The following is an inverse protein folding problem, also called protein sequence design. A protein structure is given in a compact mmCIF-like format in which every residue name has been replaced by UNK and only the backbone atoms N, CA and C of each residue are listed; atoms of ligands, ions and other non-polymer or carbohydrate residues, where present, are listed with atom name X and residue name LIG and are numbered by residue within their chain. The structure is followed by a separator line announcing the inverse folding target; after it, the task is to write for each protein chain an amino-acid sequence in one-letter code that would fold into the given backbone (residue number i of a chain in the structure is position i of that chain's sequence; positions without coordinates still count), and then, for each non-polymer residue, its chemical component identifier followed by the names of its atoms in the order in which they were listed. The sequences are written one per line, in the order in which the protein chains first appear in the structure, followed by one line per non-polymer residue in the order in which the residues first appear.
data_IF_780540687187
#
_entry.id   IF_780540687187
#
_cell.length_a   1.000
_cell.length_b   1.000
_cell.length_c   1.000
_cell.angle_alpha   90.00
_cell.angle_beta   90.00
_cell.angle_gamma   90.00
#
_symmetry.space_group_name_H-M   'P 1'
#
loop_
_entity.id
_entity.type
_entity.pdbx_description
1 polymer ?
#
# COMPACT_ATOMS: atom_id res chain seq x y z
N UNK A 1 2.65 30.69 -29.70
CA UNK A 1 2.07 29.07 -30.31
C UNK A 1 1.37 28.79 -30.00
N UNK A 2 -0.23 28.93 -30.76
CA UNK A 2 -1.08 27.60 -30.43
C UNK A 2 -0.96 26.35 -30.09
N UNK A 3 -1.21 25.74 -29.14
CA UNK A 3 -1.48 24.45 -28.68
C UNK A 3 -2.25 24.18 -29.20
N UNK A 4 -2.24 23.51 -30.33
CA UNK A 4 -3.48 22.53 -30.90
C UNK A 4 -4.48 21.46 -29.31
N UNK A 5 -5.61 22.13 -29.37
CA UNK A 5 -6.40 21.51 -28.69
C UNK A 5 -6.59 19.89 -29.80
N UNK A 6 -5.37 18.83 -29.38
CA UNK A 6 -6.40 17.50 -30.22
C UNK A 6 -7.68 17.15 -29.59
N UNK A 7 -8.45 17.53 -30.94
CA UNK A 7 -9.82 16.82 -30.63
C UNK A 7 -10.10 15.83 -30.05
N UNK A 8 -10.82 15.11 -29.05
CA UNK A 8 -10.79 13.92 -28.65
C UNK A 8 -11.79 12.54 -29.58
N UNK A 9 -11.43 13.11 -31.76
CA UNK A 9 -11.79 12.31 -32.24
C UNK A 9 -10.47 11.44 -32.81
N UNK A 10 -9.14 12.04 -32.90
CA UNK A 10 -8.09 11.63 -33.41
C UNK A 10 -7.46 10.87 -32.36
N UNK A 11 -7.77 10.96 -30.63
CA UNK A 11 -7.39 9.36 -30.56
C UNK A 11 -8.24 8.67 -30.47
N UNK A 12 -7.19 6.85 -30.34
CA UNK A 12 -7.60 5.85 -30.63
C UNK A 12 -7.59 5.17 -29.22
N UNK A 13 -8.96 5.28 -28.50
CA UNK A 13 -9.03 4.80 -27.31
C UNK A 13 -7.94 3.10 -26.70
N UNK A 14 -8.21 2.38 -27.98
CA UNK A 14 -7.22 0.95 -27.93
C UNK A 14 -6.20 1.56 -27.77
N UNK A 15 -5.18 2.80 -28.11
CA UNK A 15 -3.86 2.99 -27.59
C UNK A 15 -3.56 3.28 -25.98
N UNK A 16 -4.77 3.69 -25.39
CA UNK A 16 -4.69 3.10 -24.05
C UNK A 16 -4.67 2.12 -23.03
N UNK A 17 -4.84 1.02 -23.73
CA UNK A 17 -4.27 -0.12 -23.16
C UNK A 17 -3.07 -1.09 -23.44
N UNK A 18 -2.51 -0.20 -24.22
CA UNK A 18 -0.84 -0.59 -24.78
C UNK A 18 -0.22 0.75 -23.67
N UNK A 19 -1.10 1.89 -23.92
CA UNK A 19 -0.36 2.68 -22.98
C UNK A 19 -0.17 2.45 -21.25
N UNK A 20 -1.47 1.40 -20.42
CA UNK A 20 -1.52 0.85 -19.72
C UNK A 20 -0.29 -0.35 -18.95
N UNK A 21 -0.66 -1.11 -20.43
CA UNK A 21 0.66 -2.47 -20.11
C UNK A 21 2.04 -1.77 -20.12
N UNK A 22 2.28 -1.11 -20.69
CA UNK A 22 3.43 -0.39 -20.89
C UNK A 22 4.10 0.13 -19.49
N UNK A 23 3.09 0.91 -18.99
CA UNK A 23 3.33 1.66 -17.73
C UNK A 23 3.75 0.55 -16.46
N UNK A 24 2.69 -0.54 -16.49
CA UNK A 24 2.44 -1.44 -15.91
C UNK A 24 3.84 -2.35 -15.55
N UNK A 25 4.36 -2.83 -16.65
CA UNK A 25 5.26 -3.65 -17.08
C UNK A 25 6.70 -2.93 -17.18
N UNK A 26 6.58 -1.69 -17.60
CA UNK A 26 8.49 -1.11 -18.13
C UNK A 26 8.55 -1.11 -19.14
N UNK A 27 8.58 -2.09 -19.71
CA UNK A 27 8.88 -2.97 -20.63
C UNK A 27 8.27 -3.23 -21.78
N UNK A 28 8.49 -3.00 -23.25
CA UNK A 28 7.42 -3.04 -24.49
C UNK A 28 7.76 -4.30 -24.71
N UNK A 29 8.69 -5.28 -24.62
CA UNK A 29 8.79 -6.37 -25.22
C UNK A 29 7.58 -7.22 -24.05
N UNK A 30 7.47 -6.84 -22.78
CA UNK A 30 6.82 -7.82 -21.76
C UNK A 30 5.44 -7.64 -21.91
N UNK A 31 5.08 -6.78 -22.13
CA UNK A 31 3.70 -5.47 -22.50
C UNK A 31 3.20 -6.50 -23.91
N UNK A 32 4.34 -6.43 -24.97
CA UNK A 32 3.92 -7.17 -26.34
C UNK A 32 3.63 -8.66 -26.48
N UNK A 33 4.15 -9.28 -25.13
CA UNK A 33 3.79 -11.03 -25.10
C UNK A 33 2.13 -10.87 -24.13
N UNK A 34 1.77 -9.93 -23.24
CA UNK A 34 0.29 -10.19 -22.22
C UNK A 34 -0.44 -9.44 -23.55
N UNK A 35 -0.34 -8.53 -24.40
CA UNK A 35 -0.95 -7.96 -25.27
C UNK A 35 -1.30 -9.06 -26.69
N UNK A 36 -0.18 -10.16 -26.97
CA UNK A 36 -0.30 -11.18 -27.74
C UNK A 36 -0.10 -9.92 -28.76
N UNK A 37 0.86 -9.52 -28.69
CA UNK A 37 1.33 -8.67 -30.45
C UNK A 37 2.96 -8.51 -30.32
N UNK A 38 3.25 -7.68 -31.45
CA UNK A 38 4.91 -7.65 -31.56
C UNK A 38 4.74 -6.47 -30.92
N UNK A 39 6.54 -6.79 -30.72
CA UNK A 39 6.99 -5.22 -30.07
C UNK A 39 6.93 -4.09 -30.80
N UNK A 40 7.08 -4.15 -32.04
CA UNK A 40 6.66 -3.03 -33.18
C UNK A 40 5.09 -2.88 -32.65
N UNK A 41 4.74 -3.39 -32.75
CA UNK A 41 2.69 -2.72 -32.51
C UNK A 41 2.84 -1.84 -31.46
N UNK A 42 3.37 -2.22 -30.08
CA UNK A 42 3.34 -1.86 -28.92
C UNK A 42 3.96 -0.31 -28.89
N UNK A 43 5.54 -0.57 -29.88
CA UNK A 43 6.03 1.01 -30.08
C UNK A 43 5.47 1.47 -30.94
N UNK A 44 4.81 1.54 -31.85
CA UNK A 44 3.78 2.51 -33.05
C UNK A 44 2.49 3.10 -32.21
N UNK A 45 1.86 1.73 -30.99
CA UNK A 45 1.07 2.68 -30.51
C UNK A 45 1.35 3.51 -29.39
N UNK A 46 1.98 3.53 -28.83
CA UNK A 46 2.60 4.67 -27.88
C UNK A 46 3.05 5.59 -28.31
N UNK A 47 3.55 5.60 -29.62
CA UNK A 47 3.92 6.90 -30.69
C UNK A 47 2.95 7.72 -31.19
N UNK A 48 1.98 6.64 -31.52
CA UNK A 48 0.07 7.43 -32.16
C UNK A 48 -0.20 8.05 -31.12
N UNK A 49 0.26 7.44 -29.53
CA UNK A 49 -0.68 8.25 -28.73
C UNK A 49 -0.18 9.48 -28.31
N UNK A 50 1.16 9.35 -27.79
CA UNK A 50 2.26 10.16 -27.62
C UNK A 50 1.84 11.71 -28.75
N UNK A 51 1.73 11.32 -29.94
CA UNK A 51 1.65 12.31 -31.30
C UNK A 51 0.27 12.87 -30.94
N UNK A 52 -1.05 12.04 -30.68
CA UNK A 52 -2.28 12.59 -30.67
C UNK A 52 -2.24 13.23 -29.40
N UNK A 53 -1.41 13.66 -28.78
CA UNK A 53 -1.57 13.94 -27.46
C UNK A 53 -0.83 15.08 -27.11
N UNK A 54 0.48 15.35 -28.39
CA UNK A 54 1.28 16.71 -28.18
C UNK A 54 2.19 16.21 -27.37
N UNK A 55 2.63 15.19 -26.44
CA UNK A 55 3.39 15.32 -25.55
C UNK A 55 4.06 13.91 -25.28
N UNK A 56 5.55 13.67 -24.64
CA UNK A 56 5.80 12.00 -24.59
C UNK A 56 5.06 11.46 -22.81
N UNK A 57 5.04 10.25 -22.89
CA UNK A 57 3.89 9.74 -22.03
C UNK A 57 5.13 9.18 -21.21
N UNK A 58 6.60 8.60 -21.94
CA UNK A 58 7.36 7.60 -21.42
C UNK A 58 8.68 8.66 -21.86
N UNK A 59 9.90 8.82 -20.73
CA UNK A 59 11.10 8.07 -20.47
C UNK A 59 11.76 7.30 -21.31
N UNK A 60 13.02 6.85 -21.95
CA UNK A 60 13.51 5.83 -22.67
C UNK A 60 14.87 5.90 -21.64
N UNK A 61 14.70 4.67 -20.60
CA UNK A 61 16.20 4.58 -19.86
C UNK A 61 16.47 3.38 -20.40
N UNK A 62 17.82 3.49 -20.43
CA UNK A 62 18.73 1.82 -20.57
C UNK A 62 19.01 0.69 -19.69
N UNK A 63 18.91 1.52 -18.57
CA UNK A 63 18.44 0.76 -16.91
C UNK A 63 17.33 0.72 -16.33
N UNK A 64 16.02 1.30 -16.71
CA UNK A 64 14.54 1.32 -16.07
C UNK A 64 13.86 0.96 -16.87
N UNK A 65 14.01 0.73 -18.76
CA UNK A 65 13.09 0.53 -19.36
C UNK A 65 12.58 2.03 -19.46
N UNK A 66 11.03 1.47 -20.15
CA UNK A 66 9.87 2.27 -20.35
C UNK A 66 9.60 3.21 -18.76
N UNK A 67 10.20 4.64 -17.95
CA UNK A 67 9.88 5.52 -16.93
C UNK A 67 8.73 6.33 -17.18
N UNK A 68 7.26 6.47 -16.98
CA UNK A 68 6.74 7.72 -17.26
C UNK A 68 6.94 8.71 -16.93
N UNK A 69 6.96 9.62 -17.58
CA UNK A 69 7.03 11.29 -17.48
C UNK A 69 6.02 11.91 -16.87
N UNK A 70 5.84 13.21 -16.47
CA UNK A 70 4.89 13.90 -15.12
C UNK A 70 3.72 13.98 -16.43
N UNK A 71 3.75 14.01 -17.51
CA UNK A 71 2.48 13.84 -18.42
C UNK A 71 1.93 12.63 -18.36
N UNK A 72 2.60 11.43 -18.46
CA UNK A 72 2.28 10.21 -18.54
C UNK A 72 1.71 9.36 -17.02
N UNK A 73 2.61 9.81 -16.09
CA UNK A 73 1.79 9.30 -14.57
C UNK A 73 0.34 10.35 -14.88
N UNK A 74 -0.16 11.55 -15.28
CA UNK A 74 -1.49 11.91 -15.02
C UNK A 74 -2.00 11.61 -15.89
N UNK A 75 -2.04 10.72 -17.28
CA UNK A 75 -2.85 10.10 -17.88
C UNK A 75 -3.03 8.75 -16.89
N UNK A 76 -1.67 8.01 -16.67
CA UNK A 76 -1.83 6.91 -16.00
C UNK A 76 -3.59 6.63 -15.13
N UNK A 77 -3.61 7.51 -14.50
CA UNK A 77 -4.66 7.80 -13.83
C UNK A 77 -6.19 7.90 -14.02
N UNK A 78 -6.64 8.53 -15.01
CA UNK A 78 -7.33 8.59 -16.45
C UNK A 78 -7.51 7.27 -17.14
N UNK A 79 -6.21 6.44 -17.73
CA UNK A 79 -6.44 5.79 -18.62
C UNK A 79 -7.07 4.54 -17.49
N UNK A 80 -6.43 4.17 -16.02
CA UNK A 80 -7.06 3.23 -15.47
C UNK A 80 -8.27 2.99 -14.90
N UNK A 81 -8.61 4.59 -14.52
CA UNK A 81 -10.36 5.18 -14.43
C UNK A 81 -11.15 4.26 -15.67
N UNK A 82 -11.16 4.90 -17.16
CA UNK A 82 -11.74 4.19 -18.24
C UNK A 82 -11.68 2.54 -18.28
N UNK A 83 -10.74 1.88 -18.36
CA UNK A 83 -10.32 0.59 -17.89
C UNK A 83 -11.61 0.36 -16.54
N UNK A 84 -11.67 0.50 -15.64
CA UNK A 84 -12.52 0.55 -14.55
C UNK A 84 -13.62 0.40 -15.21
N UNK A 85 -14.12 1.74 -15.58
CA UNK A 85 -15.45 2.07 -16.40
C UNK A 85 -15.68 0.67 -17.30
N UNK A 86 -14.76 0.67 -18.06
CA UNK A 86 -15.05 -0.44 -18.97
C UNK A 86 -15.58 -2.04 -18.45
N UNK A 87 -14.61 -2.12 -17.67
CA UNK A 87 -14.63 -3.14 -17.04
C UNK A 87 -16.39 -3.33 -16.08
N UNK A 88 -16.57 -2.05 -15.76
CA UNK A 88 -18.29 -2.23 -15.41
C UNK A 88 -19.05 -2.62 -16.26
N UNK A 89 -19.05 -1.40 -17.64
CA UNK A 89 -19.94 -1.80 -18.42
C UNK A 89 -20.19 -3.25 -18.65
N UNK A 90 -18.66 -3.40 -19.54
CA UNK A 90 -18.93 -5.13 -19.78
C UNK A 90 -19.30 -6.09 -18.02
N UNK A 91 -19.34 -5.72 -17.32
CA UNK A 91 -20.07 -6.83 -16.04
C UNK A 91 -21.24 -6.79 -16.36
N UNK A 92 -22.07 -5.46 -16.50
CA UNK A 92 -23.01 -5.41 -16.12
C UNK A 92 -24.33 -5.43 -17.18
N UNK A 93 -23.41 -5.27 -18.85
CA UNK A 93 -24.25 -5.73 -20.27
C UNK A 93 -24.12 -7.12 -20.20
N UNK A 94 -23.31 -7.78 -20.28
CA UNK A 94 -22.56 -9.44 -19.98
C UNK A 94 -22.84 -10.04 -18.91
N UNK A 95 -24.09 -9.68 -18.12
CA UNK A 95 -25.03 -10.38 -17.04
C UNK A 95 -23.95 -11.59 -16.48
N UNK A 96 -23.96 -12.30 -15.09
CA UNK A 96 -23.18 -13.06 -14.45
C UNK A 96 -22.21 -14.09 -15.19
N UNK A 97 -21.81 -14.11 -16.31
CA UNK A 97 -21.08 -15.04 -17.50
C UNK A 97 -19.43 -14.84 -18.03
N UNK A 98 -19.03 -13.20 -17.17
CA UNK A 98 -18.24 -12.89 -17.51
C UNK A 98 -17.01 -13.22 -16.10
N UNK A 99 -15.75 -13.90 -16.71
CA UNK A 99 -15.21 -14.31 -15.26
C UNK A 99 -14.59 -13.45 -15.32
N UNK A 100 -14.64 -13.51 -13.57
CA UNK A 100 -14.32 -12.57 -12.60
C UNK A 100 -12.53 -12.96 -12.48
N UNK A 101 -12.13 -11.44 -13.26
CA UNK A 101 -10.32 -11.14 -13.62
C UNK A 101 -10.28 -10.09 -13.19
N UNK A 102 -9.06 -9.55 -13.40
CA UNK A 102 -8.52 -8.22 -13.23
C UNK A 102 -7.48 -8.25 -12.21
N UNK A 103 -7.16 -6.88 -12.17
CA UNK A 103 -5.81 -6.61 -11.44
C UNK A 103 -6.49 -5.56 -10.35
N UNK A 104 -6.03 -5.58 -9.20
CA UNK A 104 -6.33 -5.46 -7.46
C UNK A 104 -5.30 -4.31 -7.20
N UNK A 105 -4.80 -3.33 -6.77
CA UNK A 105 -3.82 -2.72 -6.24
C UNK A 105 -4.44 -2.77 -4.60
N UNK A 106 -3.90 -3.44 -3.62
CA UNK A 106 -3.95 -2.58 -1.98
C UNK A 106 -2.66 -2.11 -1.25
N UNK A 107 -2.88 -0.65 -1.04
CA UNK A 107 -1.94 -0.44 0.34
C UNK A 107 -2.45 -0.69 1.81
N UNK A 108 -1.53 -0.66 2.48
CA UNK A 108 -1.35 -1.03 3.91
C UNK A 108 0.01 -0.75 4.11
N UNK A 109 -0.19 -0.52 5.66
CA UNK A 109 0.79 0.09 6.81
C UNK A 109 1.63 -1.21 6.51
N UNK A 110 2.60 -0.81 6.71
CA UNK A 110 3.78 -2.07 6.70
C UNK A 110 4.24 -3.66 7.50
N UNK A 111 3.89 -3.01 8.33
CA UNK A 111 3.76 -4.30 9.71
C UNK A 111 2.78 -5.19 9.21
N UNK A 112 1.65 -4.31 9.43
CA UNK A 112 0.24 -5.05 8.94
C UNK A 112 0.06 -6.11 7.84
N UNK A 113 0.25 -5.11 6.66
CA UNK A 113 0.64 -5.45 5.21
C UNK A 113 1.43 -6.86 5.40
N UNK A 114 2.54 -6.96 6.03
CA UNK A 114 3.54 -7.96 5.34
C UNK A 114 3.29 -9.38 6.36
N UNK A 115 2.79 -8.95 7.46
CA UNK A 115 2.36 -10.13 8.88
C UNK A 115 1.11 -10.52 8.45
N UNK A 116 0.23 -10.20 8.35
CA UNK A 116 -0.96 -10.29 8.48
C UNK A 116 -1.67 -10.43 7.27
N UNK A 117 -1.84 -9.17 6.68
CA UNK A 117 -2.68 -9.28 5.12
C UNK A 117 -1.87 -9.84 4.19
N UNK A 118 -0.81 -10.37 3.73
CA UNK A 118 0.28 -11.20 2.11
C UNK A 118 0.08 -12.68 2.74
N UNK A 119 0.05 -13.09 3.85
CA UNK A 119 -0.54 -14.53 4.30
C UNK A 119 -2.13 -15.01 3.60
N UNK A 120 -3.22 -13.65 4.11
CA UNK A 120 -4.33 -13.86 3.56
C UNK A 120 -4.71 -14.52 2.08
N UNK A 121 -3.81 -13.13 1.28
CA UNK A 121 -3.75 -12.90 0.26
C UNK A 121 -3.11 -14.31 -0.95
N UNK A 122 -2.18 -14.86 -0.25
CA UNK A 122 -1.89 -15.77 -1.21
C UNK A 122 -3.05 -16.73 -1.21
N UNK A 123 -4.16 -17.23 -0.14
CA UNK A 123 -4.76 -17.85 0.02
C UNK A 123 -6.13 -17.63 -1.12
N UNK A 124 -6.27 -16.10 -1.33
CA UNK A 124 -7.35 -15.52 -1.95
C UNK A 124 -6.82 -16.34 -3.55
N UNK A 125 -5.48 -15.35 -4.07
CA UNK A 125 -5.44 -15.43 -5.04
C UNK A 125 -5.05 -17.32 -5.94
N UNK A 126 -4.83 -17.86 -4.89
CA UNK A 126 -5.14 -19.06 -5.02
C UNK A 126 -6.44 -19.87 -5.07
N UNK A 127 -7.47 -19.29 -4.28
CA UNK A 127 -9.04 -19.50 -4.92
C UNK A 127 -9.44 -18.81 -5.84
N UNK A 128 -8.83 -17.45 -6.84
CA UNK A 128 -9.43 -16.90 -7.35
C UNK A 128 -8.36 -16.42 -8.52
N UNK A 129 -7.77 -17.60 -9.34
CA UNK A 129 -6.04 -17.22 -9.91
C UNK A 129 -6.52 -16.57 -10.58
N UNK A 130 -7.65 -15.94 -11.48
CA UNK A 130 -7.69 -15.27 -12.74
C UNK A 130 -7.84 -13.88 -11.65
N UNK A 131 -7.82 -13.59 -10.62
CA UNK A 131 -7.46 -12.04 -10.02
C UNK A 131 -6.01 -11.79 -9.60
N UNK A 132 -5.30 -10.78 -10.52
CA UNK A 132 -3.96 -10.51 -9.48
C UNK A 132 -4.04 -9.41 -8.31
N UNK A 133 -3.51 -9.73 -7.09
CA UNK A 133 -3.14 -8.38 -6.59
C UNK A 133 -1.88 -7.86 -6.09
N UNK A 134 -1.25 -6.82 -6.42
CA UNK A 134 -0.36 -5.88 -6.06
C UNK A 134 -0.61 -5.63 -4.24
N UNK A 135 0.16 -5.70 -3.23
CA UNK A 135 -0.11 -5.32 -2.03
C UNK A 135 1.38 -4.56 -2.03
N UNK A 136 0.94 -3.31 -1.18
CA UNK A 136 1.99 -1.96 -1.46
C UNK A 136 1.93 -2.03 0.28
N UNK A 137 3.01 -2.77 1.28
CA UNK A 137 2.90 -2.67 2.58
C UNK A 137 4.26 -1.30 2.92
N UNK A 138 3.82 -0.33 2.40
CA UNK A 138 4.46 0.65 2.61
C UNK A 138 4.54 1.25 3.84
N UNK A 139 5.78 1.93 4.16
CA UNK A 139 5.86 2.58 5.67
C UNK A 139 5.53 4.32 4.95
N UNK A 140 4.51 4.74 4.51
CA UNK A 140 4.46 6.02 4.13
C UNK A 140 2.75 5.94 4.03
N UNK A 141 1.74 7.28 3.81
CA UNK A 141 0.65 7.33 3.49
C UNK A 141 0.46 7.15 1.80
N UNK A 142 -0.71 6.46 1.34
CA UNK A 142 -0.94 5.74 -0.11
C UNK A 142 -2.28 6.25 -0.33
N UNK A 143 -2.06 7.64 -1.57
CA UNK A 143 -3.60 8.05 -1.74
C UNK A 143 -4.11 7.41 -2.83
N UNK A 144 -5.77 7.37 -2.51
CA UNK A 144 -6.26 7.11 -3.39
C UNK A 144 -6.81 7.96 -4.36
N UNK A 145 -7.06 9.42 -3.85
CA UNK A 145 -7.40 10.29 -4.99
C UNK A 145 -5.96 10.34 -5.82
N UNK A 146 -4.63 9.89 -5.49
CA UNK A 146 -3.70 9.83 -7.02
C UNK A 146 -3.48 8.69 -7.91
N UNK A 147 -4.64 7.67 -7.17
CA UNK A 147 -4.75 6.28 -7.64
C UNK A 147 -3.57 5.21 -7.52
N UNK A 148 -2.97 5.51 -6.53
CA UNK A 148 -1.88 4.55 -6.31
C UNK A 148 -2.59 3.06 -5.72
N UNK A 149 -3.28 2.96 -5.62
CA UNK A 149 -4.23 1.98 -4.40
C UNK A 149 -5.73 1.83 -4.87
N UNK A 150 -6.06 0.71 -5.26
CA UNK A 150 -7.35 0.42 -4.95
C UNK A 150 -8.00 0.48 -3.82
N UNK A 151 -7.69 -0.55 -2.86
CA UNK A 151 -8.09 -0.24 -1.49
C UNK A 151 -7.34 -0.58 -0.97
N UNK A 152 -7.52 0.25 0.21
CA UNK A 152 -6.23 1.04 1.42
C UNK A 152 -6.64 0.59 2.38
N UNK A 153 -5.73 -0.27 3.05
CA UNK A 153 -5.97 0.10 5.00
C UNK A 153 -4.91 1.52 5.75
N UNK A 154 -5.76 1.72 6.22
CA UNK A 154 -4.47 2.69 6.84
C UNK A 154 -4.61 2.46 8.63
N UNK A 155 -4.13 3.47 9.60
CA UNK A 155 -4.69 3.98 10.79
C UNK A 155 -5.52 4.75 11.02
N UNK A 156 -5.85 5.54 9.88
CA UNK A 156 -6.94 6.85 9.92
C UNK A 156 -8.01 6.75 9.22
N UNK A 157 -9.22 6.99 9.52
CA UNK A 157 -10.42 7.41 8.71
C UNK A 157 -9.69 8.30 7.30
N UNK A 158 -10.44 8.10 6.26
CA UNK A 158 -10.40 9.33 5.27
C UNK A 158 -11.35 10.57 6.02
N UNK A 159 -11.05 11.64 6.17
CA UNK A 159 -11.67 13.06 6.14
C UNK A 159 -12.78 13.24 5.21
N UNK A 160 -12.58 13.04 3.81
CA UNK A 160 -12.97 13.84 2.83
C UNK A 160 -12.77 12.82 1.79
N UNK A 161 -13.90 12.75 0.63
CA UNK A 161 -13.65 11.79 -0.67
C UNK A 161 -14.90 11.09 -0.42
N UNK A 162 -15.19 10.94 -1.82
CA UNK A 162 -16.11 9.61 -1.91
C UNK A 162 -15.62 8.31 -1.71
N UNK A 163 -15.61 7.84 -0.77
CA UNK A 163 -14.97 6.61 -0.21
C UNK A 163 -15.95 5.94 0.88
N UNK A 164 -16.11 4.76 0.32
CA UNK A 164 -16.56 3.32 0.93
C UNK A 164 -15.30 3.42 2.01
N UNK A 165 -15.95 3.29 3.76
CA UNK A 165 -14.87 3.11 4.32
C UNK A 165 -15.83 2.20 5.76
N UNK A 166 -14.48 1.50 6.09
CA UNK A 166 -15.53 0.75 7.17
C UNK A 166 -14.08 0.23 8.57
N UNK A 167 -14.35 0.04 9.47
CA UNK A 167 -13.55 -0.45 10.25
C UNK A 167 -13.07 -1.87 10.35
N UNK A 168 -11.78 -1.84 10.01
CA UNK A 168 -11.49 -3.25 9.77
C UNK A 168 -11.47 -4.15 11.02
N UNK A 169 -10.22 -3.69 11.71
CA UNK A 169 -9.72 -4.49 13.27
C UNK A 169 -9.35 -3.56 14.28
N UNK A 170 -9.55 -3.85 15.68
CA UNK A 170 -8.45 -3.01 16.71
C UNK A 170 -7.05 -3.86 16.68
N UNK A 171 -6.19 -3.29 17.10
CA UNK A 171 -5.28 -3.85 17.54
C UNK A 171 -4.61 -3.02 18.81
N UNK A 172 -3.77 -4.09 19.18
CA UNK A 172 -2.57 -3.39 20.29
C UNK A 172 -1.21 -3.12 20.37
N UNK A 173 -0.88 -2.48 21.01
CA UNK A 173 0.46 -2.28 21.17
C UNK A 173 1.19 -2.26 22.55
N UNK A 174 1.98 -2.51 22.38
CA UNK A 174 2.82 -2.92 24.08
C UNK A 174 4.43 -2.32 23.84
N UNK A 175 4.58 -2.15 25.13
CA UNK A 175 6.41 -2.11 25.03
C UNK A 175 6.76 -3.83 25.22
N UNK A 176 8.00 -3.63 24.36
CA UNK A 176 8.43 -4.87 24.35
C UNK A 176 10.33 -4.81 24.81
N UNK A 177 10.64 -6.08 25.18
CA UNK A 177 12.16 -6.29 25.65
C UNK A 177 12.64 -7.48 25.11
N UNK A 178 14.07 -7.83 24.68
CA UNK A 178 14.55 -9.17 25.05
C UNK A 178 14.36 -9.81 26.39
N UNK A 179 14.67 -10.89 26.99
CA UNK A 179 15.40 -11.20 28.24
C UNK A 179 16.83 -10.59 28.63
N UNK A 180 17.66 -10.95 27.81
CA UNK A 180 19.09 -10.51 28.09
C UNK A 180 19.02 -9.22 28.09
N UNK A 181 18.12 -8.34 27.65
CA UNK A 181 18.09 -6.61 28.09
C UNK A 181 17.61 -6.73 29.79
N UNK A 182 16.80 -7.19 30.03
CA UNK A 182 16.14 -6.76 31.09
C UNK A 182 17.12 -7.43 32.15
N UNK A 183 17.82 -8.58 31.92
CA UNK A 183 18.94 -9.01 32.65
C UNK A 183 20.15 -8.56 32.91
N UNK A 184 20.51 -7.51 31.69
CA UNK A 184 21.50 -6.36 32.08
C UNK A 184 21.24 -5.25 32.55
N UNK A 185 19.83 -4.84 32.53
CA UNK A 185 19.53 -3.20 32.85
C UNK A 185 19.03 -3.61 34.29
N UNK A 186 18.80 -2.20 34.63
CA UNK A 186 17.95 -1.81 35.91
C UNK A 186 16.60 -2.35 35.37
N UNK A 187 15.89 -3.09 36.93
CA UNK A 187 14.51 -3.53 36.76
C UNK A 187 13.43 -2.42 36.68
N UNK A 188 12.52 -2.62 35.19
CA UNK A 188 11.30 -2.14 35.09
C UNK A 188 10.46 -3.12 36.22
N UNK A 189 9.66 -2.02 36.89
CA UNK A 189 8.55 -2.27 37.55
C UNK A 189 7.25 -1.68 37.38
N UNK A 190 7.85 -0.49 37.18
CA UNK A 190 6.50 1.13 36.84
C UNK A 190 7.28 1.74 36.19
N UNK A 191 6.27 2.71 35.41
CA UNK A 191 6.74 3.57 34.43
C UNK A 191 7.60 4.71 34.53
N UNK A 192 7.71 4.99 35.55
CA UNK A 192 8.99 5.98 36.40
C UNK A 192 10.47 5.41 36.06
N UNK A 193 10.67 4.07 36.24
CA UNK A 193 11.68 3.37 35.92
C UNK A 193 12.18 3.20 34.68
N UNK A 194 11.22 3.91 33.59
CA UNK A 194 11.72 3.85 32.12
C UNK A 194 12.36 4.92 31.89
N UNK A 195 12.25 5.83 32.74
CA UNK A 195 13.87 7.14 32.50
C UNK A 195 15.23 6.65 32.00
N UNK A 196 15.86 5.44 32.65
CA UNK A 196 16.54 5.00 32.71
C UNK A 196 16.82 3.99 31.51
N UNK A 197 16.43 3.86 30.47
CA UNK A 197 16.07 2.96 29.60
C UNK A 197 16.08 3.78 28.23
N UNK A 198 16.78 2.76 27.45
CA UNK A 198 16.66 3.12 25.77
C UNK A 198 15.95 2.61 24.92
N UNK A 199 15.40 3.76 23.61
CA UNK A 199 13.98 3.35 23.02
C UNK A 199 14.58 3.20 21.69
N UNK A 200 13.83 2.29 21.21
CA UNK A 200 12.99 2.41 19.37
C UNK A 200 12.44 2.96 19.32
N UNK A 201 11.94 4.40 18.33
CA UNK A 201 11.01 4.82 18.40
C UNK A 201 10.96 5.32 16.35
N UNK A 202 9.71 5.70 15.81
CA UNK A 202 9.59 6.64 14.41
C UNK A 202 10.36 7.60 14.58
N UNK A 203 10.77 7.99 13.22
CA UNK A 203 11.31 9.47 13.08
C UNK A 203 10.50 10.67 13.08
N UNK A 204 10.18 11.18 14.00
CA UNK A 204 9.04 11.97 14.56
C UNK A 204 8.51 13.01 13.08
N UNK A 205 9.58 13.67 12.53
CA UNK A 205 9.08 14.74 11.71
C UNK A 205 8.63 14.11 10.06
N UNK A 206 8.65 12.43 10.01
CA UNK A 206 8.41 11.55 9.30
C UNK A 206 7.47 10.38 9.33
N UNK A 207 6.73 10.47 10.64
CA UNK A 207 5.71 10.35 10.93
C UNK A 207 4.50 10.79 9.92
N UNK A 208 4.01 9.26 8.75
CA UNK A 208 2.57 10.04 7.68
C UNK A 208 1.50 9.70 8.62
N UNK A 209 1.40 9.88 10.18
CA UNK A 209 0.30 9.59 11.23
C UNK A 209 0.58 10.12 12.45
N UNK A 210 -0.15 10.86 13.15
CA UNK A 210 -0.49 11.20 14.48
C UNK A 210 -0.52 9.77 15.46
N UNK A 211 -0.82 9.04 14.64
CA UNK A 211 -1.52 7.59 15.27
C UNK A 211 0.45 6.86 15.88
N UNK A 212 1.46 7.03 15.15
CA UNK A 212 2.23 6.34 14.92
C UNK A 212 3.40 7.26 16.18
N UNK A 213 3.12 8.54 16.91
CA UNK A 213 3.77 8.94 17.56
C UNK A 213 3.60 8.78 19.32
N UNK A 214 3.38 7.28 19.67
CA UNK A 214 2.76 6.70 21.08
C UNK A 214 3.84 6.96 22.27
N UNK A 215 5.20 6.84 21.42
CA UNK A 215 6.79 7.02 22.52
C UNK A 215 6.03 8.28 23.23
N UNK A 216 6.35 9.51 22.34
CA UNK A 216 6.04 10.90 23.32
C UNK A 216 4.57 11.31 23.97
N UNK A 217 3.58 10.27 23.58
CA UNK A 217 2.59 10.52 24.30
C UNK A 217 2.12 9.61 25.47
N UNK A 218 2.76 8.22 25.17
CA UNK A 218 2.96 7.61 26.57
C UNK A 218 4.31 7.74 27.69
N UNK A 219 5.41 8.02 27.14
CA UNK A 219 6.65 8.09 27.67
C UNK A 219 6.93 9.38 27.87
N UNK A 220 6.56 10.88 28.03
CA UNK A 220 6.84 12.23 27.88
C UNK A 220 8.20 12.18 28.28
N UNK A 221 9.43 12.28 27.89
CA UNK A 221 10.81 12.72 28.19
C UNK A 221 11.39 11.23 28.19
N UNK A 222 11.18 10.19 27.25
CA UNK A 222 11.80 9.24 26.86
C UNK A 222 12.59 10.06 25.87
N UNK A 223 13.74 9.28 25.51
CA UNK A 223 14.99 9.37 24.51
C UNK A 223 14.87 8.58 23.42
N UNK A 224 14.50 8.02 22.24
CA UNK A 224 15.30 6.84 21.35
C UNK A 224 16.19 7.41 20.65
N UNK A 225 17.13 6.37 21.03
CA UNK A 225 18.34 6.47 19.98
C UNK A 225 18.63 5.77 18.58
N UNK A 226 17.77 4.98 18.50
CA UNK A 226 17.57 4.64 17.58
C UNK A 226 15.97 4.95 16.53
N UNK A 227 15.96 5.49 15.70
CA UNK A 227 14.66 5.82 14.96
C UNK A 227 14.40 5.31 13.50
N UNK A 228 13.75 5.01 12.97
CA UNK A 228 13.66 4.43 11.68
C UNK A 228 11.41 4.70 11.00
N UNK A 229 11.47 4.91 10.32
CA UNK A 229 9.86 5.23 9.53
C UNK A 229 9.86 3.66 9.65
N UNK A 230 10.23 2.79 9.29
CA UNK A 230 9.93 1.37 9.49
C UNK A 230 9.28 0.95 10.78
N UNK A 231 8.41 0.36 10.47
CA UNK A 231 7.83 -1.18 11.97
C UNK A 231 8.48 -2.11 11.83
N UNK A 232 9.18 -2.84 10.86
CA UNK A 232 9.52 -4.04 10.62
C UNK A 232 11.27 -3.55 11.29
N UNK A 233 11.84 -2.31 10.56
CA UNK A 233 13.50 -1.89 10.76
C UNK A 233 13.02 -1.98 12.29
N UNK A 234 12.11 -1.11 13.61
CA UNK A 234 12.19 -0.93 15.06
C UNK A 234 12.12 -2.39 15.45
N UNK A 235 11.29 -3.87 14.77
CA UNK A 235 11.14 -4.77 15.19
C UNK A 235 12.69 -5.84 15.37
N UNK A 236 13.07 -5.46 13.88
CA UNK A 236 14.30 -6.44 13.85
C UNK A 236 14.89 -5.37 14.74
N UNK A 237 15.30 -4.32 14.82
CA UNK A 237 16.35 -3.76 16.31
C UNK A 237 15.75 -4.13 17.59
N UNK A 238 14.75 -4.56 18.03
CA UNK A 238 14.44 -5.02 19.16
C UNK A 238 14.58 -6.28 19.60
N UNK A 239 14.57 -7.01 18.51
CA UNK A 239 14.96 -7.93 18.60
C UNK A 239 16.77 -8.74 18.84
N UNK A 240 17.47 -7.43 18.80
CA UNK A 240 19.49 -7.31 19.10
C UNK A 240 18.91 -7.17 20.39
N UNK A 241 18.40 -7.16 21.34
CA UNK A 241 18.40 -6.85 22.64
C UNK A 241 19.22 -5.74 23.39
N UNK A 242 18.98 -4.25 22.90
CA UNK A 242 19.91 -3.45 23.22
C UNK A 242 18.95 -2.17 23.35
N UNK A 243 17.80 -2.27 23.13
CA UNK A 243 16.62 -1.41 23.33
C UNK A 243 15.35 -1.84 23.84
N UNK A 244 14.50 -1.08 24.28
CA UNK A 244 13.02 -1.25 24.27
C UNK A 244 12.37 -0.21 23.08
N UNK A 245 11.06 -1.05 22.71
CA UNK A 245 10.50 -0.70 21.27
C UNK A 245 8.89 -1.09 21.85
N UNK A 246 8.17 0.26 21.45
CA UNK A 246 6.75 0.23 21.66
C UNK A 246 6.28 -0.30 20.20
N UNK A 247 5.37 -1.77 19.86
CA UNK A 247 5.13 -2.66 18.88
C UNK A 247 4.11 -3.67 18.67
N UNK A 248 3.21 -3.40 17.57
CA UNK A 248 1.74 -3.83 17.36
C UNK A 248 2.17 -5.49 18.25
N UNK A 249 1.42 -5.67 19.06
CA UNK A 249 1.16 -7.01 19.51
C UNK A 249 1.51 -8.45 18.51
N UNK A 250 0.75 -8.02 17.19
CA UNK A 250 0.57 -9.37 15.96
C UNK A 250 2.06 -9.46 15.54
N UNK A 251 3.09 -8.16 15.44
CA UNK A 251 4.31 -8.43 15.09
C UNK A 251 5.45 -8.88 16.07
N UNK A 252 5.42 -8.46 17.25
CA UNK A 252 6.19 -9.01 18.20
C UNK A 252 5.61 -10.31 18.66
N UNK A 253 4.48 -11.33 18.21
CA UNK A 253 4.59 -12.64 18.73
C UNK A 253 5.07 -13.39 17.27
N UNK A 254 5.51 -12.65 16.20
CA UNK A 254 6.56 -13.21 15.45
C UNK A 254 8.02 -13.46 16.15
N UNK A 255 8.33 -13.21 17.56
CA UNK A 255 9.68 -14.10 17.86
C UNK A 255 9.41 -13.93 19.47
N UNK A 256 8.97 -15.28 20.06
CA UNK A 256 9.14 -15.23 21.16
C UNK A 256 10.43 -14.86 22.52
N UNK A 257 11.19 -14.34 21.56
CA UNK A 257 12.43 -13.56 22.74
C UNK A 257 11.47 -12.02 23.05
N UNK A 258 11.09 -11.49 22.46
CA UNK A 258 10.32 -10.13 22.86
C UNK A 258 8.95 -10.27 23.88
N UNK A 259 9.39 -10.08 24.83
CA UNK A 259 8.49 -9.99 26.19
C UNK A 259 7.80 -8.94 26.46
N UNK A 260 6.65 -8.77 26.79
CA UNK A 260 5.88 -7.52 26.62
C UNK A 260 6.27 -7.21 28.39
N UNK A 261 6.88 -5.54 28.69
CA UNK A 261 7.43 -5.24 29.56
C UNK A 261 6.19 -4.00 30.14
N UNK A 262 5.56 -4.00 31.27
CA UNK A 262 4.81 -3.32 31.74
C UNK A 262 2.84 -3.59 30.96
N UNK A 263 2.98 -4.50 30.98
CA UNK A 263 1.77 -5.22 29.65
C UNK A 263 0.44 -4.22 30.70
N UNK A 264 0.19 -4.10 31.89
CA UNK A 264 -0.73 -3.63 32.24
C UNK A 264 -0.89 -1.54 31.51
N UNK A 265 0.10 -1.00 32.17
CA UNK A 265 0.15 0.22 32.47
C UNK A 265 0.93 1.03 30.79
N UNK A 266 1.32 -0.11 29.91
CA UNK A 266 1.61 0.26 28.30
C UNK A 266 0.76 -0.79 27.54
N UNK A 267 -0.48 -0.16 27.54
CA UNK A 267 -1.68 -1.02 26.43
C UNK A 267 -2.27 -0.01 25.60
N UNK A 268 -2.02 -0.03 24.34
CA UNK A 268 -2.18 1.17 23.89
C UNK A 268 -3.34 0.43 22.55
N UNK A 269 -4.26 0.72 22.37
CA UNK A 269 -5.46 0.28 21.09
C UNK A 269 -5.52 1.32 19.89
N UNK A 270 -5.18 1.02 18.89
CA UNK A 270 -5.42 1.16 17.62
C UNK A 270 -6.58 0.79 16.74
N UNK A 271 -6.66 1.16 15.54
CA UNK A 271 -7.72 0.51 14.60
C UNK A 271 -7.12 0.70 13.30
N UNK A 272 -7.25 -0.49 12.19
CA UNK A 272 -7.19 -0.11 11.32
C UNK A 272 -8.42 0.18 10.09
N UNK A 273 -8.26 0.85 9.56
CA UNK A 273 -9.49 1.80 8.69
C UNK A 273 -8.99 0.81 7.35
N UNK A 274 -10.39 -0.24 6.38
CA UNK A 274 -10.29 -0.08 5.21
C UNK A 274 -11.23 0.76 4.64
N UNK A 275 -10.72 1.12 3.36
CA UNK A 275 -11.49 2.46 2.32
C UNK A 275 -11.04 2.10 0.91
N UNK A 276 -12.38 2.17 0.08
CA UNK A 276 -12.10 2.08 -1.64
C UNK A 276 -12.89 3.57 -1.91
N UNK A 277 -12.59 3.63 -3.15
CA UNK A 277 -13.38 4.72 -3.60
C UNK A 277 -14.89 4.14 -4.26
N UNK A 278 -15.77 4.92 -4.07
CA UNK A 278 -17.77 4.59 -4.15
C UNK A 278 -17.11 3.63 -5.48
N UNK A 279 -16.79 4.46 -6.63
CA UNK A 279 -17.02 3.67 -7.76
C UNK A 279 -16.02 2.56 -8.25
N UNK A 280 -14.93 2.24 -7.35
CA UNK A 280 -13.77 1.17 -7.46
C UNK A 280 -15.23 -0.33 -6.80
N UNK A 281 -15.77 0.33 -5.63
CA UNK A 281 -16.57 -0.84 -4.38
C UNK A 281 -17.83 -1.29 -5.42
N UNK A 282 -18.26 -1.08 -6.39
CA UNK A 282 -19.45 -1.56 -7.56
C UNK A 282 -18.35 -3.06 -8.65
N UNK A 283 -17.09 -2.75 -8.76
CA UNK A 283 -16.42 -3.68 -9.04
C UNK A 283 -16.22 -5.12 -8.73
N UNK A 284 -17.19 -6.25 -9.24
CA UNK A 284 -16.91 -7.82 -8.66
C UNK A 284 -15.67 -7.68 -8.11
N UNK A 285 -14.12 -7.80 -8.44
CA UNK A 285 -13.29 -8.21 -8.08
C UNK A 285 -12.86 -7.48 -6.82
N UNK A 286 -12.71 -6.02 -6.74
CA UNK A 286 -13.27 -5.37 -5.22
C UNK A 286 -13.77 -5.75 -4.42
N UNK A 287 -15.16 -5.59 -4.63
CA UNK A 287 -16.26 -6.45 -4.03
C UNK A 287 -15.62 -7.58 -3.28
N UNK A 288 -15.28 -8.74 -3.94
CA UNK A 288 -14.84 -9.66 -3.16
C UNK A 288 -13.69 -9.60 -2.74
N UNK A 289 -12.38 -9.02 -3.13
CA UNK A 289 -11.32 -8.71 -2.04
C UNK A 289 -11.91 -8.12 -1.05
N UNK A 290 -12.63 -7.19 -1.11
CA UNK A 290 -13.09 -6.58 0.17
C UNK A 290 -14.16 -7.29 1.36
N UNK A 291 -14.73 -8.36 0.54
CA UNK A 291 -15.56 -8.93 1.29
C UNK A 291 -15.04 -10.01 2.19
N UNK A 292 -13.39 -10.66 1.64
CA UNK A 292 -12.85 -11.61 1.46
C UNK A 292 -11.93 -11.08 3.06
N UNK A 293 -11.43 -9.82 3.12
CA UNK A 293 -10.37 -9.32 3.73
C UNK A 293 -10.64 -8.89 5.19
N UNK A 294 -12.61 -9.29 5.14
CA UNK A 294 -13.46 -8.57 6.28
C UNK A 294 -14.01 -9.77 6.92
N UNK A 295 -13.45 -10.80 6.43
CA UNK A 295 -13.85 -12.29 6.87
C UNK A 295 -12.64 -13.08 7.83
N UNK A 296 -11.45 -12.43 7.35
CA UNK A 296 -10.48 -12.81 7.92
C UNK A 296 -9.62 -11.92 8.92
#
# INVERSE_FOLDING_TARGET
MQKNITSLGSLNWDDLKFFLEVARTRKASTAAKRLAVDYTTVSRRISSLEGALGTLLFEKSRTNGFVLTAEGQRLLGYAESIESTLHMACEQVSGSGVALSGHVRMGCTEGFGSFFITPQLSHFVDAYPAISVDILPLPHFISLSKREADIVIALERPEHGPYVCCKLCDYRLQLYATQDYLDQHPPIRRPADLAQHQFISYVDDLAFSSELLYLANVLPGASANLRSTSVIAQFVAAQQGRSLAILPCFLAAQDARLLPVLPTEINITRQFWMYCREDLRKLKRITLLWDYIRSV
#
